data_IF_554637939312
#
_entry.id   IF_554637939312
#
_cell.length_a   1.000
_cell.length_b   1.000
_cell.length_c   1.000
_cell.angle_alpha   90.00
_cell.angle_beta   90.00
_cell.angle_gamma   90.00
#
_symmetry.space_group_name_H-M   'P 1'
#
loop_
_entity.id
_entity.type
_entity.pdbx_description
1 polymer ?
#
# COMPACT_ATOMS: atom_id res chain seq x y z
N UNK A 1 12.48 78.24 -59.12
CA UNK A 1 13.47 77.74 -58.68
C UNK A 1 12.30 77.49 -57.53
N UNK A 2 11.87 76.20 -57.54
CA UNK A 2 10.78 75.65 -56.15
C UNK A 2 11.94 74.83 -55.62
N UNK A 3 12.24 74.57 -54.22
CA UNK A 3 12.59 73.66 -53.09
C UNK A 3 11.52 73.33 -52.59
N UNK A 4 10.78 71.94 -52.63
CA UNK A 4 10.11 71.16 -52.24
C UNK A 4 11.22 70.54 -51.09
N UNK A 5 10.67 70.74 -49.87
CA UNK A 5 11.44 70.08 -48.36
C UNK A 5 10.22 68.43 -48.17
N UNK A 6 10.89 67.74 -48.12
CA UNK A 6 10.39 66.13 -48.05
C UNK A 6 10.13 65.88 -46.34
N UNK A 7 9.32 65.74 -45.71
CA UNK A 7 9.25 65.79 -44.01
C UNK A 7 8.79 64.04 -44.45
N UNK A 8 9.58 63.65 -43.43
CA UNK A 8 10.06 61.81 -43.50
C UNK A 8 9.21 62.10 -41.84
N UNK A 9 7.64 61.64 -42.27
CA UNK A 9 7.04 60.58 -40.59
C UNK A 9 7.94 59.61 -40.36
N UNK A 10 8.29 59.29 -39.42
CA UNK A 10 8.88 58.12 -38.47
C UNK A 10 8.03 57.40 -37.73
N UNK A 11 7.19 56.17 -37.69
CA UNK A 11 6.53 55.67 -36.92
C UNK A 11 6.81 55.27 -36.09
N UNK A 12 6.18 55.87 -34.58
CA UNK A 12 6.15 55.74 -33.52
C UNK A 12 5.35 53.97 -33.09
N UNK A 13 6.71 53.06 -33.33
CA UNK A 13 6.03 51.71 -32.74
C UNK A 13 6.09 51.74 -31.21
N UNK A 14 4.90 51.46 -30.22
CA UNK A 14 4.54 51.34 -29.17
C UNK A 14 4.80 49.91 -28.90
N UNK A 15 5.91 49.33 -28.63
CA UNK A 15 6.28 48.25 -27.98
C UNK A 15 5.52 47.73 -26.55
N UNK A 16 4.44 47.37 -26.83
CA UNK A 16 3.78 46.96 -25.56
C UNK A 16 4.41 45.82 -24.56
N UNK A 17 5.59 46.14 -23.67
CA UNK A 17 6.25 44.91 -22.74
C UNK A 17 5.01 44.72 -21.97
N UNK A 18 5.01 43.12 -21.92
CA UNK A 18 4.42 42.48 -21.12
C UNK A 18 5.39 42.06 -20.37
N UNK A 19 4.63 42.77 -19.21
CA UNK A 19 5.64 42.49 -17.99
C UNK A 19 5.09 41.30 -17.14
N UNK A 20 5.66 40.48 -17.17
CA UNK A 20 5.41 38.90 -16.62
C UNK A 20 5.46 38.84 -15.24
N UNK A 21 4.41 39.29 -14.27
CA UNK A 21 4.40 39.06 -12.92
C UNK A 21 5.00 37.98 -12.34
N UNK A 22 5.96 37.95 -11.92
CA UNK A 22 6.69 36.73 -10.94
C UNK A 22 5.26 35.95 -10.44
N UNK A 23 5.18 35.16 -10.88
CA UNK A 23 3.80 34.14 -10.72
C UNK A 23 4.53 33.50 -8.98
N UNK A 24 4.03 34.02 -8.11
CA UNK A 24 4.15 33.47 -6.72
C UNK A 24 3.99 32.37 -6.46
N UNK A 25 5.23 31.56 -6.54
CA UNK A 25 5.30 29.75 -6.77
C UNK A 25 4.01 29.52 -5.41
N UNK A 26 2.66 28.93 -5.29
CA UNK A 26 2.05 28.75 -4.52
C UNK A 26 2.70 27.46 -3.13
N UNK A 27 2.09 28.34 -1.95
CA UNK A 27 2.61 27.21 -1.27
C UNK A 27 2.12 25.91 -1.00
N UNK A 28 3.80 25.19 -1.34
CA UNK A 28 3.29 23.96 -1.63
C UNK A 28 1.94 23.09 -0.35
N UNK A 29 1.58 22.00 -0.61
CA UNK A 29 0.84 20.90 0.04
C UNK A 29 2.07 20.29 0.48
N UNK A 30 2.27 20.21 2.06
CA UNK A 30 3.04 19.14 2.84
C UNK A 30 2.10 18.33 3.03
N UNK A 31 2.70 17.00 3.05
CA UNK A 31 2.28 15.53 3.49
C UNK A 31 3.61 15.08 3.72
N UNK A 32 3.51 14.14 4.92
CA UNK A 32 3.94 13.55 5.71
C UNK A 32 4.11 12.32 5.21
N UNK A 33 5.57 11.28 5.81
CA UNK A 33 5.33 9.90 5.49
C UNK A 33 6.15 9.28 6.46
N UNK A 34 6.19 8.32 7.32
CA UNK A 34 6.92 7.61 8.62
C UNK A 34 7.17 5.72 7.69
N UNK A 35 8.20 5.77 7.11
CA UNK A 35 8.44 4.28 6.89
C UNK A 35 9.20 3.65 7.17
N UNK A 36 9.64 2.29 6.87
CA UNK A 36 10.45 1.67 7.63
C UNK A 36 12.00 1.61 6.63
N UNK A 37 12.42 2.52 6.17
CA UNK A 37 13.79 2.77 5.72
C UNK A 37 14.73 2.15 5.73
N UNK A 38 15.03 1.40 7.09
CA UNK A 38 16.36 0.75 7.26
C UNK A 38 15.62 -0.31 8.15
N UNK A 39 16.74 -1.31 8.83
CA UNK A 39 16.20 -2.74 9.39
C UNK A 39 16.26 -3.47 8.31
N UNK A 40 15.04 -5.04 8.94
CA UNK A 40 14.59 -6.05 8.26
C UNK A 40 13.47 -5.60 7.29
N UNK A 41 12.44 -5.04 7.46
CA UNK A 41 11.52 -4.13 6.37
C UNK A 41 11.70 -2.97 5.23
N UNK A 42 13.45 -2.51 5.12
CA UNK A 42 13.78 -1.55 4.28
C UNK A 42 13.53 -2.22 2.66
N UNK A 43 13.05 -3.44 2.45
CA UNK A 43 12.57 -3.33 0.93
C UNK A 43 11.39 -2.83 0.72
N UNK A 44 10.15 -3.11 1.75
CA UNK A 44 8.89 -2.67 1.74
C UNK A 44 9.13 -1.21 2.09
N UNK A 45 9.86 -0.61 2.63
CA UNK A 45 9.25 0.62 2.78
C UNK A 45 10.08 1.55 1.62
N UNK A 46 11.02 0.73 0.88
CA UNK A 46 11.74 1.72 -0.18
C UNK A 46 10.51 1.34 -1.35
N UNK A 47 9.99 0.04 -1.71
CA UNK A 47 8.87 0.18 -2.31
C UNK A 47 7.89 1.03 -2.18
N UNK A 48 7.58 1.29 -1.21
CA UNK A 48 6.53 2.72 -1.29
C UNK A 48 6.83 3.59 -1.32
N UNK A 49 8.12 4.05 -0.71
CA UNK A 49 8.79 5.33 -1.26
C UNK A 49 8.33 5.57 -2.88
N UNK A 50 8.90 4.48 -3.17
CA UNK A 50 9.06 4.93 -4.91
C UNK A 50 8.04 4.64 -5.41
N UNK A 51 7.12 3.62 -4.94
CA UNK A 51 5.79 4.08 -5.80
C UNK A 51 4.59 5.50 -5.55
N UNK A 52 4.52 5.72 -4.33
CA UNK A 52 4.41 6.93 -3.60
C UNK A 52 4.70 8.13 -4.30
N UNK A 53 6.62 8.25 -4.75
CA UNK A 53 6.66 8.84 -5.31
C UNK A 53 7.00 9.26 -7.02
N UNK A 54 6.44 8.50 -7.56
CA UNK A 54 6.55 8.27 -8.82
C UNK A 54 5.52 9.21 -8.97
N UNK A 55 3.86 8.68 -8.44
CA UNK A 55 2.70 9.33 -8.44
C UNK A 55 2.84 10.81 -8.09
N UNK A 56 3.62 10.94 -6.92
CA UNK A 56 3.37 12.75 -6.69
C UNK A 56 4.69 13.71 -7.38
N UNK A 57 5.47 12.99 -8.06
CA UNK A 57 6.14 13.64 -9.22
C UNK A 57 5.78 14.04 -10.36
N UNK A 58 5.02 12.48 -11.14
CA UNK A 58 3.47 12.83 -12.18
C UNK A 58 3.03 14.05 -11.95
N UNK A 59 2.06 13.80 -10.81
CA UNK A 59 1.15 15.38 -10.33
C UNK A 59 1.95 16.87 -10.35
N UNK A 60 3.23 16.84 -9.66
CA UNK A 60 4.06 18.29 -9.24
C UNK A 60 4.34 18.62 -10.90
N UNK A 61 4.73 17.76 -11.95
CA UNK A 61 4.91 17.71 -13.36
C UNK A 61 3.82 18.26 -13.92
N UNK A 62 2.38 17.87 -13.72
CA UNK A 62 1.49 18.82 -14.20
C UNK A 62 0.79 19.80 -13.81
N UNK A 63 1.48 20.11 -12.69
CA UNK A 63 1.35 21.44 -12.20
C UNK A 63 0.74 21.33 -10.95
N UNK A 64 0.97 19.90 -9.95
CA UNK A 64 0.09 20.03 -8.51
C UNK A 64 -1.48 20.02 -8.67
N UNK A 65 -1.71 20.46 -7.63
CA UNK A 65 -3.14 20.55 -7.05
C UNK A 65 -3.57 21.68 -6.97
N UNK A 66 -4.56 22.19 -7.61
CA UNK A 66 -4.60 23.36 -8.23
C UNK A 66 -3.69 24.77 -8.29
N UNK A 67 -2.48 24.50 -8.71
CA UNK A 67 -1.63 24.95 -9.03
C UNK A 67 -0.17 25.38 -8.31
N UNK A 68 -0.52 24.03 -6.98
CA UNK A 68 0.08 24.15 -5.92
C UNK A 68 1.12 22.61 -5.83
N UNK A 69 2.35 22.29 -5.99
CA UNK A 69 2.95 21.13 -5.53
C UNK A 69 2.95 20.39 -4.48
N UNK A 70 3.28 18.99 -4.31
CA UNK A 70 2.83 18.61 -3.52
C UNK A 70 4.43 18.04 -2.82
N UNK A 71 4.90 18.32 -1.42
CA UNK A 71 5.78 18.49 -1.08
C UNK A 71 6.03 16.91 0.20
N UNK A 72 6.59 15.90 -0.12
CA UNK A 72 6.76 15.07 0.68
C UNK A 72 8.00 15.32 1.85
N UNK A 73 7.45 15.02 3.27
CA UNK A 73 8.63 14.85 4.05
C UNK A 73 8.41 13.15 4.75
N UNK A 74 9.79 12.70 4.50
CA UNK A 74 9.41 11.51 4.80
C UNK A 74 10.61 10.78 6.05
N UNK A 75 10.01 10.65 7.15
CA UNK A 75 10.88 9.99 8.09
C UNK A 75 11.15 8.13 8.33
N UNK A 76 12.21 7.76 8.48
CA UNK A 76 12.53 6.53 8.70
C UNK A 76 12.10 6.06 10.38
N UNK A 77 11.53 5.09 10.51
CA UNK A 77 10.74 4.53 11.60
C UNK A 77 11.01 3.21 11.94
N UNK A 78 12.36 2.60 10.92
CA UNK A 78 12.76 0.94 11.24
C UNK A 78 11.18 0.44 11.21
N UNK A 79 10.48 0.53 11.09
CA UNK A 79 9.16 -0.64 11.66
C UNK A 79 9.24 -0.52 13.17
N UNK A 80 9.63 0.56 14.02
CA UNK A 80 9.26 0.63 15.63
C UNK A 80 8.52 1.52 15.77
N UNK A 81 6.98 0.74 16.47
CA UNK A 81 5.71 2.20 16.70
C UNK A 81 6.32 3.13 17.14
N UNK A 82 7.28 3.22 18.44
CA UNK A 82 7.96 4.50 19.17
C UNK A 82 7.70 5.29 18.55
N UNK A 83 9.40 5.22 17.13
CA UNK A 83 9.42 6.30 16.50
C UNK A 83 8.75 6.43 15.37
N UNK A 84 7.45 5.58 14.70
CA UNK A 84 6.59 6.30 14.06
C UNK A 84 5.60 7.18 14.89
N UNK A 85 4.98 7.13 15.77
CA UNK A 85 4.96 8.12 16.93
C UNK A 85 5.29 9.33 16.88
N UNK A 86 6.69 9.40 17.19
CA UNK A 86 7.61 10.65 17.00
C UNK A 86 7.69 11.07 16.05
N UNK A 87 7.56 10.75 14.58
CA UNK A 87 7.86 10.88 13.79
C UNK A 87 6.37 11.71 12.93
N UNK A 88 5.74 11.26 13.32
CA UNK A 88 4.31 11.85 12.69
C UNK A 88 4.10 12.89 13.97
N UNK A 89 4.26 13.17 15.18
CA UNK A 89 4.37 14.59 15.97
C UNK A 89 5.25 15.37 15.84
N UNK A 90 6.23 14.93 15.38
CA UNK A 90 7.80 15.98 14.73
C UNK A 90 7.31 16.26 13.75
N UNK A 91 6.22 16.08 12.57
CA UNK A 91 6.24 16.57 11.47
C UNK A 91 4.97 17.39 11.56
N UNK A 92 3.84 17.04 12.43
CA UNK A 92 3.32 18.24 12.88
C UNK A 92 3.51 19.23 13.26
N UNK A 93 4.26 19.25 14.20
CA UNK A 93 4.39 20.07 14.92
C UNK A 93 5.33 21.15 14.08
N UNK A 94 6.57 20.72 13.07
CA UNK A 94 7.57 21.41 12.17
C UNK A 94 7.03 21.87 11.01
N UNK A 95 6.33 20.91 9.88
CA UNK A 95 6.03 21.40 8.67
C UNK A 95 4.21 20.78 8.58
N UNK A 96 3.43 21.13 9.85
CA UNK A 96 1.88 21.28 9.84
C UNK A 96 1.25 20.82 8.35
N UNK A 97 1.62 19.23 8.37
CA UNK A 97 1.27 18.68 6.86
C UNK A 97 -0.33 18.37 7.17
N UNK A 98 -0.76 18.47 5.92
CA UNK A 98 -1.99 18.31 5.58
C UNK A 98 -2.53 16.80 5.53
N UNK A 99 -1.88 16.15 5.51
CA UNK A 99 -2.22 14.17 5.43
C UNK A 99 -1.16 13.94 5.93
N UNK A 100 -0.83 12.54 6.44
CA UNK A 100 -0.22 11.65 6.68
C UNK A 100 -0.44 10.41 5.21
N UNK A 101 0.93 10.30 4.19
CA UNK A 101 0.90 8.95 3.04
C UNK A 101 1.46 7.66 3.66
N UNK A 102 1.05 6.56 3.82
CA UNK A 102 1.84 5.21 3.25
C UNK A 102 1.85 5.20 4.31
N UNK A 103 1.25 4.59 5.71
CA UNK A 103 1.72 4.10 6.99
C UNK A 103 1.87 2.87 6.51
N UNK A 104 2.87 2.09 7.07
CA UNK A 104 2.70 0.36 6.92
C UNK A 104 3.42 -0.23 7.99
N UNK A 105 2.51 -1.19 8.01
CA UNK A 105 2.50 -2.57 9.26
C UNK A 105 1.12 -2.90 10.85
N UNK A 106 1.35 -3.47 10.81
CA UNK A 106 0.05 -3.38 12.13
C UNK A 106 0.64 -3.20 13.32
N UNK A 107 2.06 -3.05 14.17
CA UNK A 107 2.00 -2.35 15.39
C UNK A 107 2.36 -0.91 15.07
N UNK A 108 2.88 -0.47 14.01
CA UNK A 108 3.35 0.54 13.63
C UNK A 108 1.71 1.88 13.88
N UNK A 109 1.28 1.04 12.63
CA UNK A 109 -0.26 2.16 12.35
C UNK A 109 -1.46 1.52 13.67
N UNK A 110 -0.90 0.34 14.43
CA UNK A 110 -1.75 0.41 15.80
C UNK A 110 -1.35 1.52 16.84
N UNK A 111 -0.33 1.94 17.11
CA UNK A 111 0.42 2.99 17.62
C UNK A 111 0.31 4.49 16.91
N UNK A 112 -0.12 4.40 15.57
CA UNK A 112 0.04 5.83 15.07
C UNK A 112 -1.90 5.86 15.36
N UNK A 113 -2.96 5.20 15.48
CA UNK A 113 -4.11 5.52 15.65
C UNK A 113 -4.71 7.05 16.09
N UNK A 114 -4.48 6.48 17.37
CA UNK A 114 -4.43 7.77 18.60
C UNK A 114 -3.99 8.86 18.25
N UNK A 115 -2.39 9.02 17.41
CA UNK A 115 -2.03 10.11 17.53
C UNK A 115 -3.06 10.73 16.24
N UNK A 116 -3.12 10.10 15.23
CA UNK A 116 -3.94 10.73 14.24
C UNK A 116 -5.67 10.94 14.82
N UNK A 117 -5.76 10.65 15.91
CA UNK A 117 -6.72 11.17 16.61
C UNK A 117 -6.50 12.89 17.33
N UNK A 118 -5.67 12.92 18.18
CA UNK A 118 -4.89 13.90 18.80
C UNK A 118 -4.50 15.34 17.77
N UNK A 119 -3.73 14.68 16.59
CA UNK A 119 -3.59 15.95 15.91
C UNK A 119 -4.68 16.13 14.95
N UNK A 120 -5.44 15.54 14.71
CA UNK A 120 -6.87 15.82 13.70
C UNK A 120 -6.06 15.81 12.12
N UNK A 121 -5.37 14.93 11.96
CA UNK A 121 -4.44 14.72 10.84
C UNK A 121 -5.26 13.44 10.07
N UNK A 122 -5.75 13.45 8.74
CA UNK A 122 -5.83 12.27 7.86
C UNK A 122 -4.34 11.73 7.90
N UNK A 123 -4.48 10.32 7.86
CA UNK A 123 -3.52 9.16 6.80
C UNK A 123 -4.28 8.52 5.99
N UNK A 124 -4.02 8.50 5.03
CA UNK A 124 -4.12 8.12 3.61
C UNK A 124 -3.50 6.49 3.47
N UNK A 125 -3.68 5.27 2.88
CA UNK A 125 -3.22 4.52 2.81
C UNK A 125 -2.62 4.05 3.71
N UNK A 126 -2.91 2.98 3.99
CA UNK A 126 -2.71 2.26 5.42
C UNK A 126 -2.38 0.66 5.37
N UNK A 127 -1.25 0.42 5.12
CA UNK A 127 -1.02 -0.40 4.44
C UNK A 127 -1.02 -1.76 5.48
N UNK A 128 -2.10 -2.04 5.88
CA UNK A 128 -2.22 -3.43 6.66
C UNK A 128 -4.07 -3.65 6.74
N UNK A 129 -4.24 -4.90 6.18
CA UNK A 129 -5.58 -4.93 6.71
C UNK A 129 -6.39 -5.76 7.55
N UNK A 130 -5.72 -5.30 9.17
CA UNK A 130 -6.04 -5.47 10.29
C UNK A 130 -7.60 -4.64 10.60
N UNK A 131 -8.28 -6.11 10.88
CA UNK A 131 -9.65 -4.99 11.23
C UNK A 131 -9.87 -3.86 12.24
N UNK A 132 -8.54 -3.83 12.67
CA UNK A 132 -8.90 -2.42 14.22
C UNK A 132 -8.44 -1.35 13.19
N UNK A 133 -8.07 -1.41 12.02
CA UNK A 133 -8.23 0.06 10.86
C UNK A 133 -9.35 0.68 11.01
N UNK A 134 -10.89 -0.56 11.09
CA UNK A 134 -12.09 -0.25 10.61
C UNK A 134 -13.49 -0.34 11.68
N UNK A 135 -12.48 -0.96 13.06
CA UNK A 135 -13.77 -1.33 13.84
C UNK A 135 -13.25 -1.02 15.12
N UNK A 136 -13.47 0.18 15.96
CA UNK A 136 -13.99 0.84 15.37
C UNK A 136 -13.74 2.08 14.64
N UNK A 137 -14.40 2.27 14.01
CA UNK A 137 -13.93 3.15 12.44
C UNK A 137 -13.34 4.62 13.18
N UNK A 138 -11.98 4.99 12.88
CA UNK A 138 -11.09 5.99 13.03
C UNK A 138 -11.61 7.31 12.06
N UNK A 139 -11.99 8.45 12.70
CA UNK A 139 -12.16 8.85 11.16
C UNK A 139 -11.17 9.84 10.80
N UNK A 140 -9.89 9.75 10.90
CA UNK A 140 -8.63 10.09 10.51
C UNK A 140 -7.64 9.15 10.16
N UNK A 141 -8.07 7.96 9.99
CA UNK A 141 -7.66 6.82 9.01
C UNK A 141 -8.63 6.02 7.53
N UNK A 142 -7.72 6.25 6.61
CA UNK A 142 -8.30 5.83 5.35
C UNK A 142 -7.48 4.66 4.63
N UNK A 143 -8.00 3.61 4.99
CA UNK A 143 -7.49 2.33 4.10
C UNK A 143 -7.68 2.33 2.57
N UNK A 144 -6.74 1.83 1.99
CA UNK A 144 -6.40 2.08 0.60
C UNK A 144 -6.90 0.45 0.27
N UNK A 145 -6.50 -0.41 0.98
CA UNK A 145 -6.41 -1.98 0.54
C UNK A 145 -7.81 -2.66 1.17
N UNK A 146 -7.91 -3.96 0.50
CA UNK A 146 -8.87 -4.90 1.38
C UNK A 146 -8.17 -5.64 3.12
N UNK A 147 -9.16 -5.40 3.47
CA UNK A 147 -8.81 -6.30 4.92
C UNK A 147 -8.46 -7.57 4.82
N UNK A 148 -7.75 -7.99 5.99
CA UNK A 148 -7.32 -9.31 6.05
C UNK A 148 -8.64 -10.47 6.43
N UNK A 149 -9.69 -10.02 6.59
CA UNK A 149 -10.78 -10.61 6.69
C UNK A 149 -11.53 -10.86 5.44
N UNK A 150 -11.32 -10.06 4.18
CA UNK A 150 -11.43 -10.19 2.72
C UNK A 150 -10.86 -10.97 2.41
N UNK A 151 -9.25 -10.83 2.30
CA UNK A 151 -8.35 -11.97 1.81
C UNK A 151 -8.88 -13.40 2.27
N UNK A 152 -9.32 -13.46 3.93
CA UNK A 152 -8.98 -14.95 4.79
C UNK A 152 -10.45 -15.35 4.04
N UNK A 153 -11.73 -14.33 3.27
CA UNK A 153 -13.12 -14.90 2.97
C UNK A 153 -12.48 -15.47 1.69
N UNK A 154 -11.70 -14.99 0.68
CA UNK A 154 -11.60 -14.95 -0.83
C UNK A 154 -10.75 -16.53 -0.31
N UNK A 155 -10.03 -16.77 0.43
CA UNK A 155 -8.81 -18.28 0.32
C UNK A 155 -10.19 -19.32 0.92
N UNK A 156 -10.50 -18.98 1.63
CA UNK A 156 -11.58 -20.00 2.49
C UNK A 156 -12.67 -19.99 1.50
N UNK A 157 -13.51 -19.39 0.45
CA UNK A 157 -14.16 -19.90 -0.27
C UNK A 157 -13.69 -20.55 -1.26
N UNK A 158 -11.95 -20.14 -1.55
CA UNK A 158 -11.66 -21.33 -2.83
C UNK A 158 -11.34 -22.47 -2.04
N UNK A 159 -10.52 -22.64 -1.48
CA UNK A 159 -10.66 -24.25 -0.42
C UNK A 159 -12.19 -24.89 -0.20
N UNK A 160 -12.93 -24.47 -0.26
CA UNK A 160 -14.09 -25.14 -0.15
C UNK A 160 -14.86 -25.45 -1.59
N UNK A 161 -14.34 -24.70 -2.37
CA UNK A 161 -14.57 -25.30 -3.60
C UNK A 161 -13.66 -26.46 -4.56
N UNK A 162 -12.25 -26.24 -3.85
CA UNK A 162 -11.22 -27.66 -4.00
C UNK A 162 -11.63 -28.88 -3.00
N UNK A 163 -12.81 -28.75 -2.10
CA UNK A 163 -13.23 -30.06 -1.13
C UNK A 163 -11.98 -29.69 0.04
N UNK A 164 -11.16 -28.95 0.27
CA UNK A 164 -9.79 -28.99 1.34
C UNK A 164 -10.84 -28.76 2.23
N UNK A 165 -10.71 -29.82 3.32
CA UNK A 165 -11.32 -29.71 5.11
C UNK A 165 -10.26 -30.33 5.90
N UNK A 166 -8.96 -30.83 6.06
CA UNK A 166 -8.10 -30.54 6.72
C UNK A 166 -6.90 -29.02 6.57
N UNK A 167 -6.93 -28.70 7.40
CA UNK A 167 -5.82 -27.32 7.23
C UNK A 167 -5.51 -27.24 8.20
N UNK A 168 -4.04 -26.89 7.97
CA UNK A 168 -2.83 -26.14 9.49
C UNK A 168 -2.49 -24.91 8.82
N UNK A 169 -2.79 -24.13 10.35
CA UNK A 169 -1.97 -22.88 10.04
C UNK A 169 -1.12 -22.71 10.47
N UNK A 170 0.49 -21.76 10.35
CA UNK A 170 1.66 -21.31 10.76
C UNK A 170 1.46 -20.01 10.50
N UNK A 171 1.30 -19.99 12.11
CA UNK A 171 1.65 -18.05 12.34
C UNK A 171 2.91 -17.51 13.12
N UNK A 172 3.47 -16.60 13.17
CA UNK A 172 4.09 -15.81 13.27
C UNK A 172 4.14 -15.46 14.80
N UNK A 173 4.13 -15.65 15.85
CA UNK A 173 4.05 -14.90 17.53
C UNK A 173 4.14 -13.90 17.25
N UNK A 174 4.03 -12.91 17.05
CA UNK A 174 3.84 -11.06 16.93
C UNK A 174 2.42 -10.56 16.34
N UNK A 175 1.89 -9.36 16.62
CA UNK A 175 1.00 -8.80 16.25
C UNK A 175 0.42 -8.82 15.09
N UNK A 176 1.15 -8.84 14.25
CA UNK A 176 0.94 -9.05 12.90
C UNK A 176 0.67 -10.25 12.30
N UNK A 177 1.41 -11.84 12.65
CA UNK A 177 0.41 -13.01 12.74
C UNK A 177 -0.50 -13.46 13.41
N UNK A 178 -0.26 -12.64 14.52
CA UNK A 178 -1.76 -12.97 15.45
C UNK A 178 -2.90 -12.73 14.29
N UNK A 179 -2.92 -10.96 14.15
CA UNK A 179 -4.19 -10.43 13.77
C UNK A 179 -4.43 -11.32 12.06
N UNK A 180 -3.40 -12.03 11.22
CA UNK A 180 -3.98 -12.40 9.82
C UNK A 180 -4.53 -14.07 10.38
N UNK A 181 -3.87 -14.27 11.27
CA UNK A 181 -4.43 -15.89 11.97
C UNK A 181 -6.11 -15.44 12.50
N UNK A 182 -6.30 -14.97 13.48
CA UNK A 182 -7.39 -14.85 13.86
C UNK A 182 -8.53 -14.28 12.65
N UNK A 183 -8.34 -13.67 11.78
CA UNK A 183 -9.02 -13.37 10.68
C UNK A 183 -9.21 -14.31 9.80
N UNK A 184 -8.51 -15.16 9.63
CA UNK A 184 -8.67 -16.44 8.79
C UNK A 184 -9.29 -17.68 9.60
N UNK A 185 -9.19 -17.77 10.70
CA UNK A 185 -9.82 -19.04 11.84
C UNK A 185 -11.02 -18.38 12.01
N UNK A 186 -11.80 -16.79 12.08
CA UNK A 186 -12.80 -16.34 11.85
C UNK A 186 -14.00 -16.67 10.49
N UNK A 187 -13.03 -16.59 9.25
CA UNK A 187 -13.46 -16.98 7.91
C UNK A 187 -14.31 -18.46 8.12
N UNK A 188 -12.94 -19.07 8.70
CA UNK A 188 -13.03 -20.70 7.97
C UNK A 188 -14.39 -21.15 9.17
N UNK A 189 -14.41 -20.54 10.33
CA UNK A 189 -15.50 -21.06 11.48
C UNK A 189 -16.74 -20.63 10.46
N UNK A 190 -16.78 -19.04 10.21
CA UNK A 190 -18.32 -18.88 9.60
C UNK A 190 -18.51 -20.08 8.17
N UNK A 191 -17.38 -20.21 7.67
CA UNK A 191 -17.37 -21.86 6.54
C UNK A 191 -17.75 -23.09 6.69
N UNK A 192 -17.67 -23.13 8.40
CA UNK A 192 -18.01 -24.70 8.78
C UNK A 192 -16.43 -25.41 9.19
N UNK A 193 -15.83 -24.80 8.54
CA UNK A 193 -14.21 -25.42 8.70
C UNK A 193 -13.31 -24.77 10.17
N UNK A 194 -12.47 -26.46 10.00
CA UNK A 194 -11.75 -25.88 11.13
C UNK A 194 -10.64 -26.11 11.09
N UNK A 195 -9.08 -25.40 11.80
CA UNK A 195 -7.95 -25.61 11.35
C UNK A 195 -7.24 -25.44 12.74
N UNK A 196 -5.96 -26.42 12.86
CA UNK A 196 -4.93 -26.32 13.69
C UNK A 196 -3.85 -25.37 13.45
N UNK A 197 -3.92 -24.88 14.96
CA UNK A 197 -2.75 -23.35 14.40
C UNK A 197 -1.84 -23.85 15.30
N UNK A 198 -0.43 -23.44 14.34
CA UNK A 198 0.80 -24.02 15.03
C UNK A 198 2.02 -22.15 15.14
N UNK A 199 2.60 -22.15 16.37
CA UNK A 199 3.40 -20.86 16.32
C UNK A 199 4.96 -21.28 15.79
N UNK A 200 5.14 -20.03 15.52
CA UNK A 200 6.53 -20.16 15.17
C UNK A 200 7.16 -18.81 15.43
N UNK A 201 8.62 -18.94 15.61
CA UNK A 201 9.11 -17.16 16.53
C UNK A 201 8.98 -16.54 15.16
N UNK A 202 9.18 -15.09 15.31
CA UNK A 202 9.18 -13.98 14.17
C UNK A 202 10.59 -14.28 13.33
N UNK A 203 11.20 -14.56 13.93
CA UNK A 203 12.65 -15.09 12.87
C UNK A 203 12.98 -16.21 12.16
N UNK A 204 11.69 -17.06 12.86
CA UNK A 204 11.63 -18.89 12.06
C UNK A 204 12.58 -19.39 12.78
N UNK A 205 13.21 -19.46 14.21
CA UNK A 205 14.25 -19.80 14.80
C UNK A 205 13.63 -21.71 14.69
N UNK A 206 12.14 -21.48 14.59
CA UNK A 206 11.80 -22.92 14.87
C UNK A 206 11.36 -23.69 13.87
N UNK A 207 11.48 -22.89 12.73
CA UNK A 207 10.83 -23.29 11.65
C UNK A 207 10.24 -24.80 11.20
N UNK A 208 11.44 -25.59 11.62
CA UNK A 208 11.51 -26.70 11.37
C UNK A 208 10.56 -28.03 12.71
N UNK A 209 10.64 -27.30 13.41
CA UNK A 209 9.30 -28.06 14.47
C UNK A 209 7.91 -27.57 14.64
N UNK A 210 7.96 -26.53 14.36
CA UNK A 210 6.64 -25.67 13.60
C UNK A 210 5.90 -26.51 12.86
N UNK A 211 6.55 -26.65 11.39
CA UNK A 211 6.46 -27.20 10.12
C UNK A 211 6.13 -29.05 10.17
N UNK A 212 6.91 -29.41 11.22
CA UNK A 212 6.49 -31.14 11.76
C UNK A 212 5.41 -31.37 12.60
N UNK A 213 4.64 -30.04 13.37
CA UNK A 213 3.66 -30.28 14.00
C UNK A 213 2.89 -30.22 13.07
N UNK A 214 3.08 -28.92 12.65
CA UNK A 214 1.82 -28.69 10.76
C UNK A 214 1.44 -29.65 10.46
N UNK A 215 2.26 -30.64 9.56
CA UNK A 215 2.23 -31.33 8.61
C UNK A 215 1.86 -33.09 9.49
N UNK A 216 1.84 -32.66 10.73
CA UNK A 216 2.07 -34.43 11.69
C UNK A 216 0.41 -35.05 11.43
N UNK A 217 -0.92 -33.97 11.35
CA UNK A 217 -2.01 -34.36 10.62
C UNK A 217 -2.22 -34.69 9.26
N UNK A 218 -1.22 -34.51 8.68
CA UNK A 218 -1.55 -35.34 7.25
C UNK A 218 -2.92 -34.09 6.59
N UNK A 219 -2.17 -32.44 7.32
CA UNK A 219 -2.95 -31.74 6.11
C UNK A 219 -3.12 -31.52 4.63
N UNK A 220 -4.15 -31.22 4.36
CA UNK A 220 -4.50 -30.85 2.54
C UNK A 220 -4.05 -29.82 2.29
N UNK A 221 -4.06 -28.58 2.90
CA UNK A 221 -3.60 -27.59 3.09
C UNK A 221 -2.84 -26.84 4.34
N UNK A 222 -2.12 -26.04 4.22
CA UNK A 222 -0.50 -25.02 5.01
C UNK A 222 -0.92 -23.77 4.57
N UNK A 223 -1.29 -22.89 5.71
CA UNK A 223 -1.97 -21.21 5.20
C UNK A 223 -0.73 -20.76 6.27
N UNK A 224 -0.03 -19.62 5.44
CA UNK A 224 1.20 -19.11 6.25
C UNK A 224 0.60 -17.75 6.65
N UNK A 225 0.60 -17.30 7.71
CA UNK A 225 0.58 -15.82 8.79
C UNK A 225 1.86 -15.23 9.17
N UNK A 226 2.40 -14.89 7.97
CA UNK A 226 3.96 -14.40 8.53
C UNK A 226 4.33 -13.55 7.78
N UNK A 227 5.16 -12.83 7.74
CA UNK A 227 6.05 -12.02 6.56
C UNK A 227 6.83 -13.06 5.69
N UNK A 228 7.28 -12.45 4.91
CA UNK A 228 8.39 -12.82 4.09
C UNK A 228 9.71 -13.76 4.92
N UNK A 229 10.30 -12.81 5.25
CA UNK A 229 11.32 -13.27 6.16
C UNK A 229 11.33 -14.61 7.47
N UNK A 230 9.65 -14.75 7.80
CA UNK A 230 9.71 -15.72 8.44
C UNK A 230 9.12 -17.37 7.26
N UNK A 231 8.19 -16.35 6.35
CA UNK A 231 7.88 -17.48 5.23
C UNK A 231 8.46 -18.53 4.62
N UNK A 232 10.08 -17.52 4.43
CA UNK A 232 11.03 -18.37 3.73
C UNK A 232 11.69 -19.86 4.29
N UNK A 233 12.05 -19.58 5.49
CA UNK A 233 12.19 -20.61 5.96
C UNK A 233 11.49 -21.73 6.75
N UNK A 234 9.88 -21.40 6.70
CA UNK A 234 9.13 -22.14 7.18
C UNK A 234 8.72 -22.95 5.82
N UNK A 235 8.67 -22.34 4.54
CA UNK A 235 8.69 -22.85 3.16
C UNK A 235 9.83 -23.84 3.28
N UNK A 236 11.31 -23.57 2.92
CA UNK A 236 11.72 -24.33 3.03
C UNK A 236 12.07 -25.85 4.19
N UNK A 237 11.74 -25.36 5.05
CA UNK A 237 11.31 -26.88 5.80
C UNK A 237 9.93 -27.52 5.45
N UNK A 238 8.95 -27.14 5.09
CA UNK A 238 7.91 -27.84 3.98
C UNK A 238 8.84 -28.95 2.89
N UNK A 239 9.46 -28.03 2.20
CA UNK A 239 9.86 -29.05 1.22
C UNK A 239 11.04 -30.34 1.76
N UNK A 240 11.15 -30.24 3.08
CA UNK A 240 11.95 -31.50 3.64
C UNK A 240 10.94 -32.51 3.71
N UNK A 241 9.47 -32.27 3.93
CA UNK A 241 8.77 -32.91 4.52
C UNK A 241 7.88 -34.28 3.33
N UNK A 242 7.15 -35.16 3.41
CA UNK A 242 6.32 -35.54 2.34
C UNK A 242 5.03 -34.79 2.78
N UNK A 243 5.14 -33.77 2.61
CA UNK A 243 3.70 -32.76 2.32
C UNK A 243 3.68 -32.09 1.12
N UNK A 244 2.87 -32.53 0.39
CA UNK A 244 2.32 -32.56 -1.09
C UNK A 244 0.72 -31.63 -1.11
N UNK A 245 0.45 -31.12 -0.30
CA UNK A 245 -0.73 -30.37 -0.07
C UNK A 245 -1.01 -28.97 -0.44
N UNK A 246 -1.79 -28.34 -0.75
CA UNK A 246 -1.55 -27.06 -1.11
C UNK A 246 -1.46 -25.86 -0.25
N UNK A 247 -0.40 -24.93 -0.66
CA UNK A 247 0.14 -23.79 0.53
C UNK A 247 -0.67 -22.73 0.27
N UNK A 248 -1.12 -21.55 0.81
CA UNK A 248 -1.43 -20.70 1.08
C UNK A 248 -0.63 -19.60 1.80
N UNK A 249 -0.29 -18.18 1.71
CA UNK A 249 -0.50 -17.11 2.65
C UNK A 249 -0.97 -15.97 1.72
N UNK A 250 -0.80 -14.56 2.48
CA UNK A 250 -1.67 -13.87 2.58
C UNK A 250 -0.64 -12.28 1.42
N UNK A 251 -1.51 -11.29 1.16
CA UNK A 251 -0.76 -10.50 0.56
C UNK A 251 0.46 -9.52 1.37
N UNK A 252 0.50 -9.91 2.51
CA UNK A 252 2.22 -9.15 3.24
C UNK A 252 3.14 -9.95 2.87
N UNK A 253 2.80 -11.28 2.20
CA UNK A 253 4.39 -11.96 1.89
C UNK A 253 4.95 -11.41 0.55
N UNK A 254 5.86 -11.00 0.29
CA UNK A 254 6.46 -10.38 -0.88
C UNK A 254 6.93 -11.60 -1.41
N UNK A 255 6.54 -11.51 -2.99
CA UNK A 255 6.48 -12.65 -4.13
C UNK A 255 8.08 -12.61 -4.06
N UNK A 256 8.85 -11.32 -3.80
CA UNK A 256 9.63 -11.20 -5.78
C UNK A 256 11.03 -11.68 -4.54
N UNK A 257 11.05 -11.52 -2.90
CA UNK A 257 11.86 -12.07 -2.09
C UNK A 257 11.60 -13.46 -2.02
N UNK A 258 10.45 -14.10 -1.78
CA UNK A 258 10.01 -15.63 -1.96
C UNK A 258 10.80 -16.00 -3.11
N UNK A 259 10.64 -15.59 -4.20
CA UNK A 259 10.88 -16.33 -5.66
C UNK A 259 12.57 -16.39 -5.36
N UNK A 260 13.43 -15.00 -5.38
CA UNK A 260 14.82 -14.67 -5.01
C UNK A 260 15.09 -15.98 -4.70
N UNK A 261 14.83 -16.28 -3.62
CA UNK A 261 14.86 -17.54 -2.33
C UNK A 261 14.61 -18.54 -2.55
N UNK A 262 13.71 -19.33 -2.84
CA UNK A 262 13.57 -20.53 -3.00
C UNK A 262 13.31 -20.67 -4.29
N UNK A 263 13.54 -19.87 -5.27
CA UNK A 263 13.67 -20.45 -6.97
C UNK A 263 12.39 -21.15 -6.95
N UNK A 264 12.51 -22.54 -7.74
CA UNK A 264 11.63 -23.48 -8.09
C UNK A 264 10.77 -23.95 -6.95
N UNK A 265 11.37 -24.11 -5.95
CA UNK A 265 10.54 -24.34 -4.60
C UNK A 265 9.76 -23.63 -3.67
N UNK A 266 9.19 -22.14 -4.32
CA UNK A 266 7.99 -20.85 -4.28
C UNK A 266 6.59 -21.72 -4.99
N UNK A 267 7.08 -22.57 -6.19
CA UNK A 267 6.11 -23.07 -7.32
C UNK A 267 5.03 -23.88 -6.21
N UNK A 268 3.81 -22.91 -6.49
CA UNK A 268 2.63 -23.67 -6.22
C UNK A 268 2.20 -22.72 -4.89
N UNK A 269 2.86 -22.49 -4.35
CA UNK A 269 2.42 -20.84 -3.38
C UNK A 269 1.40 -20.36 -3.70
N UNK A 270 0.34 -20.12 -3.79
CA UNK A 270 -0.71 -19.18 -3.93
C UNK A 270 -0.86 -18.22 -2.47
N UNK A 271 -1.17 -17.03 -3.24
CA UNK A 271 -1.11 -15.63 -2.67
C UNK A 271 -1.99 -14.74 -2.79
N UNK A 272 -3.20 -14.34 -1.95
CA UNK A 272 -3.97 -13.25 -1.83
C UNK A 272 -3.18 -11.87 -2.16
N UNK A 273 -3.45 -11.12 -3.11
CA UNK A 273 -2.94 -9.79 -3.93
C UNK A 273 -4.28 -8.74 -3.51
N UNK A 274 -3.83 -7.89 -3.06
CA UNK A 274 -5.34 -6.99 -3.29
C UNK A 274 -4.91 -5.76 -4.12
N UNK A 275 -4.25 -5.63 -5.11
CA UNK A 275 -3.96 -4.84 -5.51
C UNK A 275 -3.42 -5.75 -7.11
N UNK A 276 -4.05 -5.20 -8.34
CA UNK A 276 -3.58 -6.15 -9.79
C UNK A 276 -1.85 -6.43 -9.73
N UNK A 277 -1.66 -7.99 -10.16
CA UNK A 277 -0.15 -7.93 -10.76
C UNK A 277 0.14 -6.80 -11.05
N UNK A 278 1.51 -5.96 -10.82
CA UNK A 278 2.26 -5.05 -11.28
C UNK A 278 2.66 -4.98 -12.24
N UNK A 279 2.67 -5.83 -13.21
CA UNK A 279 2.99 -5.51 -14.66
C UNK A 279 1.86 -6.02 -15.86
N UNK A 280 2.41 -5.60 -16.54
CA UNK A 280 1.48 -5.71 -18.15
C UNK A 280 0.33 -4.32 -17.81
N UNK A 281 0.06 -4.04 -18.80
CA UNK A 281 -0.82 -2.93 -19.65
C UNK A 281 -2.54 -2.79 -19.55
N UNK A 282 -2.91 -3.67 -19.18
CA UNK A 282 -4.35 -4.52 -19.78
C UNK A 282 -4.93 -3.38 -18.02
N UNK A 283 -4.31 -2.98 -16.96
CA UNK A 283 -5.42 -2.73 -16.02
C UNK A 283 -4.61 -1.21 -15.78
N UNK A 284 -5.51 -0.08 -16.24
CA UNK A 284 -5.12 1.23 -16.65
C UNK A 284 -4.16 2.03 -15.47
N UNK A 285 -4.86 1.65 -13.68
CA UNK A 285 -3.80 1.89 -13.10
C UNK A 285 -2.42 1.07 -13.05
N UNK A 286 -2.24 0.18 -13.60
CA UNK A 286 -0.77 -0.62 -13.57
C UNK A 286 -0.11 0.12 -14.87
N UNK A 287 -0.51 0.06 -16.05
CA UNK A 287 0.12 0.91 -17.35
C UNK A 287 0.53 2.20 -16.95
N UNK A 288 -0.70 3.17 -15.62
CA UNK A 288 -0.25 4.67 -15.40
C UNK A 288 1.26 4.26 -14.50
N UNK A 289 1.14 3.35 -13.33
CA UNK A 289 2.13 3.22 -12.70
C UNK A 289 3.51 3.04 -13.21
N UNK A 290 3.60 1.84 -14.16
CA UNK A 290 4.69 1.37 -15.14
C UNK A 290 5.52 2.48 -15.49
N UNK A 291 4.79 3.26 -16.01
CA UNK A 291 4.90 4.81 -16.92
C UNK A 291 5.74 5.83 -16.09
N UNK A 292 5.13 6.25 -15.08
CA UNK A 292 5.43 6.77 -13.71
C UNK A 292 6.75 6.28 -13.00
N UNK A 293 6.98 5.06 -12.89
CA UNK A 293 8.12 4.48 -12.07
C UNK A 293 9.40 4.82 -13.33
N UNK A 294 8.71 4.28 -14.55
CA UNK A 294 9.94 4.72 -15.51
C UNK A 294 10.79 5.98 -15.55
N UNK A 295 9.41 7.28 -15.36
CA UNK A 295 10.25 8.65 -15.04
C UNK A 295 10.85 8.93 -14.26
N UNK A 296 10.69 8.21 -12.89
CA UNK A 296 10.57 7.98 -11.68
C UNK A 296 12.13 7.35 -11.38
N UNK A 297 12.76 6.84 -12.61
CA UNK A 297 13.97 6.73 -13.16
C UNK A 297 14.49 4.94 -12.57
N UNK A 298 12.96 4.35 -12.38
CA UNK A 298 13.00 3.12 -11.45
C UNK A 298 12.72 2.13 -12.15
N UNK A 299 13.01 0.71 -12.21
CA UNK A 299 12.22 -0.72 -13.43
C UNK A 299 11.58 -1.32 -12.67
N UNK A 300 11.92 -1.31 -11.49
CA UNK A 300 11.32 -2.87 -10.75
C UNK A 300 10.19 -2.59 -10.03
N UNK A 301 9.14 -3.05 -10.74
CA UNK A 301 7.61 -2.76 -10.01
C UNK A 301 7.05 -3.79 -8.98
N UNK A 302 6.56 -3.36 -8.18
CA UNK A 302 6.13 -4.48 -6.96
C UNK A 302 5.07 -4.28 -6.56
N UNK A 303 4.41 -4.83 -5.68
CA UNK A 303 2.91 -4.97 -5.27
C UNK A 303 2.77 -3.94 -3.98
N UNK A 304 3.93 -3.64 -3.16
CA UNK A 304 4.13 -2.28 -2.50
C UNK A 304 4.11 -1.32 -3.18
N UNK A 305 4.93 -1.05 -4.14
CA UNK A 305 4.96 -0.02 -5.03
C UNK A 305 3.52 0.58 -5.79
N UNK A 306 3.28 -0.74 -6.53
CA UNK A 306 1.72 0.04 -7.44
C UNK A 306 0.56 -0.10 -5.60
N UNK A 307 0.61 -0.76 -5.01
CA UNK A 307 -0.21 -0.47 -3.16
C UNK A 307 0.07 0.69 -3.00
N UNK A 308 1.34 1.43 -2.91
CA UNK A 308 1.56 3.28 -2.50
C UNK A 308 1.14 4.25 -3.88
N UNK A 309 1.11 3.51 -4.79
CA UNK A 309 0.99 4.52 -6.01
C UNK A 309 -0.58 5.06 -6.28
N UNK A 310 -1.28 4.03 -5.82
CA UNK A 310 -2.75 4.00 -5.60
C UNK A 310 -2.84 4.46 -4.49
N UNK A 311 -2.26 4.48 -3.40
CA UNK A 311 -2.44 5.32 -1.98
C UNK A 311 -2.00 6.73 -2.30
N UNK A 312 -0.86 7.13 -3.30
CA UNK A 312 -1.36 8.39 -3.61
C UNK A 312 -1.90 9.08 -4.39
N UNK A 313 -2.38 8.39 -5.39
CA UNK A 313 -3.68 8.76 -6.31
C UNK A 313 -4.91 9.05 -5.79
N UNK A 314 -5.38 8.08 -4.33
CA UNK A 314 -6.42 8.76 -3.81
C UNK A 314 -6.46 9.93 -2.92
N UNK A 315 -5.00 10.06 -2.55
CA UNK A 315 -5.01 11.28 -1.38
C UNK A 315 -4.86 12.36 -2.47
N UNK A 316 -4.62 12.31 -3.53
CA UNK A 316 -4.61 13.32 -4.46
C UNK A 316 -5.31 14.19 -5.28
N UNK A 317 -6.87 13.05 -5.35
CA UNK A 317 -8.03 12.81 -5.49
C UNK A 317 -8.45 13.90 -4.35
N UNK A 318 -9.01 13.41 -3.04
CA UNK A 318 -9.32 13.70 -1.90
C UNK A 318 -8.62 15.71 -1.46
N UNK A 319 -7.71 15.32 -2.46
CA UNK A 319 -6.44 16.98 -1.96
C UNK A 319 -7.52 17.35 -3.18
N UNK A 320 -8.02 17.17 -4.41
CA UNK A 320 -8.64 18.73 -5.61
C UNK A 320 -10.00 18.21 -5.09
N UNK A 321 -10.60 17.11 -4.48
CA UNK A 321 -11.79 17.50 -3.58
C UNK A 321 -12.14 18.58 -2.44
N UNK A 322 -11.07 18.55 -1.77
CA UNK A 322 -11.17 19.22 -1.11
C UNK A 322 -10.97 21.24 -1.38
N UNK A 323 -10.55 21.25 -2.31
CA UNK A 323 -10.60 22.60 -2.94
C UNK A 323 -9.00 23.24 -3.04
N UNK A 324 -9.03 24.14 -3.76
CA UNK A 324 -8.12 25.04 -3.61
C UNK A 324 -7.37 25.25 -2.70
N UNK A 325 -7.06 25.14 -1.41
CA UNK A 325 -6.39 25.15 0.06
C UNK A 325 -6.89 24.09 1.15
N UNK A 326 -6.72 23.05 0.47
CA UNK A 326 -6.90 21.71 1.09
C UNK A 326 -6.31 22.04 2.97
N UNK A 327 -7.17 21.47 3.47
CA UNK A 327 -6.83 21.62 5.10
C UNK A 327 -6.69 20.17 5.63
N UNK A 328 -6.77 19.76 6.51
CA UNK A 328 -6.99 18.32 7.50
C UNK A 328 -8.26 17.83 6.99
N UNK A 329 -9.25 19.24 7.01
CA UNK A 329 -10.40 19.22 8.19
C UNK A 329 -11.45 18.89 6.31
N UNK A 330 -10.98 19.78 5.70
CA UNK A 330 -11.91 19.46 4.14
C UNK A 330 -11.28 18.30 3.39
N UNK A 331 -10.09 17.86 3.69
CA UNK A 331 -9.38 16.63 2.83
C UNK A 331 -10.26 15.29 3.66
N UNK A 332 -10.36 15.19 4.91
CA UNK A 332 -11.51 14.47 5.29
C UNK A 332 -12.95 14.37 4.42
N UNK A 333 -13.42 15.42 4.26
CA UNK A 333 -14.70 15.81 3.69
C UNK A 333 -14.61 15.25 1.99
N UNK A 334 -13.63 15.42 1.44
CA UNK A 334 -13.17 15.18 0.39
C UNK A 334 -12.85 13.64 -0.12
N UNK A 335 -12.52 13.14 0.91
CA UNK A 335 -12.24 11.64 0.63
C UNK A 335 -13.57 10.86 0.94
N UNK A 336 -14.36 11.41 2.14
CA UNK A 336 -15.72 11.12 2.51
C UNK A 336 -16.51 11.29 0.93
N UNK A 337 -16.10 11.70 0.42
CA UNK A 337 -17.30 12.04 -1.15
C UNK A 337 -16.82 10.66 -2.22
N UNK A 338 -15.96 9.68 -2.25
CA UNK A 338 -15.44 8.73 -2.90
C UNK A 338 -16.05 7.62 -2.76
N UNK A 339 -17.29 7.42 -3.48
CA UNK A 339 -18.36 5.95 -3.59
C UNK A 339 -17.91 5.65 -4.50
N UNK A 340 -17.49 4.16 -4.38
CA UNK A 340 -16.64 3.21 -5.80
C UNK A 340 -16.00 4.07 -7.04
N UNK A 341 -15.40 5.04 -6.36
CA UNK A 341 -14.68 6.08 -7.22
C UNK A 341 -13.33 4.96 -8.05
N UNK A 342 -13.20 4.82 -9.66
CA UNK A 342 -12.62 3.98 -10.17
C UNK A 342 -11.23 5.00 -10.21
N UNK A 343 -10.09 4.54 -9.99
CA UNK A 343 -8.88 4.66 -10.29
C UNK A 343 -7.73 4.24 -11.32
N UNK A 344 -9.24 3.92 -12.04
CA UNK A 344 -8.39 2.82 -13.39
C UNK A 344 -8.59 1.19 -13.27
N UNK A 345 -9.25 1.13 -12.88
CA UNK A 345 -9.60 -0.51 -12.69
C UNK A 345 -9.48 -1.06 -11.41
N UNK A 346 -9.79 -0.01 -10.16
CA UNK A 346 -9.17 0.00 -8.86
C UNK A 346 -10.27 0.36 -7.98
N UNK A 347 -11.09 0.21 -7.48
CA UNK A 347 -12.48 0.85 -7.02
C UNK A 347 -11.98 1.19 -5.42
N UNK A 348 -12.34 2.28 -5.02
CA UNK A 348 -12.13 2.94 -3.37
C UNK A 348 -13.71 3.41 -2.76
N UNK A 349 -14.08 3.02 -1.97
CA UNK A 349 -15.44 3.57 -1.12
C UNK A 349 -14.73 3.95 0.26
N UNK A 350 -15.46 5.43 0.27
CA UNK A 350 -15.63 6.34 1.72
C UNK A 350 -16.72 6.92 1.96
N UNK A 351 -17.48 6.71 3.26
CA UNK A 351 -18.11 7.56 4.03
C UNK A 351 -18.12 7.82 5.24
N UNK A 352 -18.48 8.75 5.39
CA UNK A 352 -18.82 9.66 6.81
C UNK A 352 -18.88 8.62 8.30
N UNK A 353 -19.61 7.59 7.99
CA UNK A 353 -19.36 6.31 8.76
C UNK A 353 -18.83 4.88 8.29
N UNK A 354 -18.37 5.30 7.27
CA UNK A 354 -17.49 3.95 7.21
C UNK A 354 -16.44 3.91 6.10
N UNK A 355 -14.92 4.30 6.30
CA UNK A 355 -13.69 4.06 5.43
C UNK A 355 -13.46 2.82 5.03
N UNK A 356 -13.88 2.17 4.23
CA UNK A 356 -13.89 0.86 3.94
C UNK A 356 -12.58 0.37 2.75
N UNK A 357 -12.32 1.33 1.72
CA UNK A 357 -11.39 1.61 0.53
C UNK A 357 -11.50 0.78 -0.15
N UNK A 358 -10.55 0.03 -0.77
CA UNK A 358 -10.62 -1.33 -1.98
C UNK A 358 -11.52 -2.76 -0.68
N UNK A 359 -12.12 -3.33 -1.91
CA UNK A 359 -12.67 -4.81 -1.76
C UNK A 359 -11.84 -5.91 -2.60
N UNK A 360 -11.04 -5.10 -3.50
CA UNK A 360 -10.28 -6.12 -4.81
C UNK A 360 -9.33 -7.30 -3.72
N UNK A 361 -9.53 -8.49 -4.03
CA UNK A 361 -8.71 -9.72 -3.76
C UNK A 361 -8.52 -10.49 -4.61
N UNK A 362 -7.73 -11.07 -5.18
CA UNK A 362 -7.55 -12.06 -6.10
C UNK A 362 -6.38 -13.10 -5.58
N UNK A 363 -6.29 -14.50 -5.87
CA UNK A 363 -5.24 -15.20 -5.53
C UNK A 363 -4.79 -15.18 -6.81
N UNK A 364 -3.03 -15.04 -6.81
CA UNK A 364 -2.28 -15.48 -7.64
C UNK A 364 -1.18 -16.64 -6.83
N UNK A 365 -0.51 -17.32 -8.22
CA UNK A 365 0.31 -18.64 -7.90
C UNK A 365 1.58 -18.05 -8.06
N UNK A 366 2.43 -18.60 -7.40
CA UNK A 366 3.80 -18.27 -8.25
C UNK A 366 4.32 -19.96 -8.95
N UNK A 367 4.00 -19.66 -10.54
CA UNK A 367 4.21 -20.87 -11.41
C UNK A 367 5.49 -21.36 -11.76
N UNK A 368 5.88 -22.06 -12.65
CA UNK A 368 7.30 -22.93 -13.07
C UNK A 368 7.91 -21.94 -13.92
N UNK A 369 7.91 -20.76 -13.55
CA UNK A 369 9.04 -19.23 -14.09
C UNK A 369 9.47 -18.89 -12.96
N UNK A 370 9.07 -19.21 -11.82
CA UNK A 370 8.63 -18.09 -10.22
C UNK A 370 8.63 -16.51 -10.42
N UNK A 371 7.48 -17.04 -11.78
CA UNK A 371 6.37 -15.51 -11.65
C UNK A 371 5.10 -16.12 -11.09
N UNK A 372 4.15 -14.71 -10.79
CA UNK A 372 3.15 -14.63 -10.40
C UNK A 372 2.04 -14.51 -11.27
N UNK A 373 1.09 -15.63 -11.16
CA UNK A 373 0.30 -15.55 -12.32
C UNK A 373 -1.06 -16.21 -12.03
N UNK A 374 -1.84 -15.34 -12.74
CA UNK A 374 -3.32 -16.35 -12.45
C UNK A 374 -3.72 -17.48 -12.95
#
# INVERSE_FOLDING_TARGET
>A
MNRLSLIAAVPLTLSLQLVSAPAHAADAIVVGRSLALSGPLQSYGEAKRDGGDAYIQKVNAAGGVGGRPIELVTLDDAYAPARTVENLKKMASERGPTAFLGLFGVPTIAAALPVLVELKIPAVGLTSGTDALRTPMNRYAFPVRASYADEARKLVNHVKTVNITKISVIYSENPFGQSVKESLLSALKEAGLTANAFKVDPAAKDAAAAVRQAVAGEPQAVFLTMLSQAAVPVLTELTKTSFHGAQYTFSPVDTSTVTKQLGEKARGLAITQVVPIPSGMRVRVVAEYLEALKALGRSTPSFYGLEAFIEAKVLVEGLKRAGPKPSPASLVKGLETMHDFDLGGYYVSYRPDAHIGSLFVEIDMINYAGVVSR
#
